data_IF_794356251220
#
_entry.id   IF_794356251220
#
_cell.length_a   1.000
_cell.length_b   1.000
_cell.length_c   1.000
_cell.angle_alpha   90.00
_cell.angle_beta   90.00
_cell.angle_gamma   90.00
#
_symmetry.space_group_name_H-M   'P 1'
#
loop_
_entity.id
_entity.type
_entity.pdbx_description
1 polymer ?
#
# COMPACT_ATOMS: atom_id res chain seq x y z
N UNK A 1 27.06 11.19 -26.51
CA UNK A 1 27.80 10.01 -25.98
C UNK A 1 28.80 10.53 -25.11
N UNK A 2 29.25 11.95 -25.07
CA UNK A 2 30.40 12.85 -24.08
C UNK A 2 29.91 12.67 -23.19
N UNK A 3 28.75 13.35 -22.98
CA UNK A 3 27.78 13.75 -21.71
C UNK A 3 27.40 12.72 -20.86
N UNK A 4 26.73 11.61 -21.42
CA UNK A 4 26.91 10.91 -20.35
C UNK A 4 28.06 9.99 -20.15
N UNK A 5 28.97 9.42 -20.94
CA UNK A 5 30.17 9.03 -20.49
C UNK A 5 30.77 9.94 -19.34
N UNK A 6 30.71 11.14 -19.45
CA UNK A 6 30.87 11.94 -18.32
C UNK A 6 30.26 12.28 -17.14
N UNK A 7 29.15 11.64 -16.87
CA UNK A 7 28.17 12.01 -16.01
C UNK A 7 28.29 10.27 -15.57
N UNK A 8 28.80 9.70 -16.14
CA UNK A 8 29.32 8.21 -16.03
C UNK A 8 30.10 7.94 -15.01
N UNK A 9 31.44 9.14 -15.31
CA UNK A 9 32.67 9.14 -14.71
C UNK A 9 32.52 9.67 -13.28
N UNK A 10 31.74 10.75 -13.44
CA UNK A 10 31.36 12.02 -12.15
C UNK A 10 31.20 11.24 -11.21
N UNK A 11 30.14 10.17 -11.06
CA UNK A 11 29.11 9.54 -10.38
C UNK A 11 29.86 7.83 -10.06
N UNK A 12 30.94 7.92 -10.56
CA UNK A 12 31.70 6.36 -10.17
C UNK A 12 31.81 6.44 -8.79
N UNK A 13 31.00 5.43 -8.46
CA UNK A 13 31.04 5.11 -6.74
C UNK A 13 31.30 3.96 -6.42
N UNK A 14 31.82 4.10 -5.57
CA UNK A 14 33.41 2.82 -4.72
C UNK A 14 32.40 2.26 -4.18
N UNK A 15 31.41 2.47 -3.76
CA UNK A 15 31.02 1.56 -2.52
C UNK A 15 29.74 1.22 -2.68
N UNK A 16 30.27 -0.71 -3.27
CA UNK A 16 29.33 -1.15 -3.09
C UNK A 16 28.50 -1.39 -1.81
N UNK A 17 27.06 -1.22 -2.48
CA UNK A 17 25.75 -1.17 -1.81
C UNK A 17 25.02 -2.42 -0.58
N UNK A 18 26.13 -3.39 -1.27
CA UNK A 18 25.64 -4.77 -0.55
C UNK A 18 24.67 -5.64 -1.15
N UNK A 19 23.65 -5.04 -2.07
CA UNK A 19 22.77 -5.24 -3.14
C UNK A 19 23.38 -5.97 -4.29
N UNK A 20 23.24 -7.17 -4.93
CA UNK A 20 23.92 -7.25 -5.90
C UNK A 20 23.85 -6.55 -7.16
N UNK A 21 24.38 -5.81 -7.83
CA UNK A 21 24.44 -4.55 -9.06
C UNK A 21 23.92 -5.26 -9.93
N UNK A 22 24.28 -6.25 -10.63
CA UNK A 22 24.28 -7.09 -12.06
C UNK A 22 23.04 -6.69 -12.18
N UNK A 23 22.79 -6.20 -13.83
CA UNK A 23 21.86 -6.22 -14.64
C UNK A 23 21.10 -7.17 -14.74
N UNK A 24 21.80 -8.56 -15.49
CA UNK A 24 21.96 -10.21 -15.77
C UNK A 24 20.52 -10.87 -15.08
N UNK A 25 20.34 -10.16 -13.58
CA UNK A 25 19.67 -10.64 -12.82
C UNK A 25 17.94 -9.80 -12.18
N UNK A 26 18.62 -8.84 -13.34
CA UNK A 26 17.02 -7.83 -12.39
C UNK A 26 15.79 -7.47 -13.24
N UNK A 27 14.63 -7.51 -13.31
CA UNK A 27 13.88 -7.36 -14.00
C UNK A 27 13.53 -5.60 -14.86
N UNK A 28 12.95 -5.17 -16.04
CA UNK A 28 13.02 -3.80 -16.20
C UNK A 28 12.59 -2.69 -16.16
N UNK A 29 11.71 -3.31 -14.45
CA UNK A 29 11.69 -2.29 -13.38
C UNK A 29 11.84 -2.91 -11.96
N UNK A 30 12.43 -1.90 -10.90
CA UNK A 30 12.29 -2.60 -10.02
C UNK A 30 10.97 -2.64 -9.15
N UNK A 31 10.35 -1.52 -8.98
CA UNK A 31 8.73 -0.98 -7.95
C UNK A 31 8.21 -1.21 -9.62
N UNK A 32 6.71 -1.81 -9.21
CA UNK A 32 5.31 -1.68 -10.23
C UNK A 32 4.95 -0.23 -9.86
N UNK A 33 4.29 0.42 -11.05
CA UNK A 33 3.58 1.80 -10.84
C UNK A 33 2.88 1.68 -9.65
N UNK A 34 2.33 0.60 -9.09
CA UNK A 34 1.21 0.82 -8.03
C UNK A 34 2.23 1.09 -6.27
N UNK A 35 3.65 0.78 -6.45
CA UNK A 35 4.40 0.68 -5.70
C UNK A 35 5.31 -0.73 -4.80
N UNK A 36 4.83 -1.35 -5.91
CA UNK A 36 4.47 -3.15 -5.54
C UNK A 36 6.10 -3.66 -5.87
N UNK A 37 7.24 -4.26 -5.02
CA UNK A 37 8.22 -4.83 -5.69
C UNK A 37 8.19 -5.74 -6.82
N UNK A 38 8.58 -5.21 -7.87
CA UNK A 38 8.21 -6.71 -8.98
C UNK A 38 10.03 -7.65 -8.53
N UNK A 39 9.18 -8.76 -7.87
CA UNK A 39 10.32 -9.70 -7.10
C UNK A 39 9.31 -10.54 -6.69
N UNK A 40 9.40 -11.74 -8.17
CA UNK A 40 9.25 -13.12 -7.64
C UNK A 40 10.27 -13.83 -6.53
N UNK A 41 9.35 -14.26 -5.57
CA UNK A 41 10.31 -14.94 -4.26
C UNK A 41 10.16 -16.38 -4.45
N UNK A 42 10.83 -17.60 -4.68
CA UNK A 42 10.88 -18.93 -5.08
C UNK A 42 11.60 -19.07 -3.83
N UNK A 43 11.78 -20.54 -3.63
CA UNK A 43 12.48 -21.49 -2.75
C UNK A 43 12.06 -21.66 -1.42
N UNK A 44 10.84 -21.26 -0.98
CA UNK A 44 10.55 -21.30 0.39
C UNK A 44 9.53 -22.56 0.28
N UNK A 45 9.30 -23.17 1.19
CA UNK A 45 8.28 -24.10 1.81
C UNK A 45 6.72 -23.71 1.89
N UNK A 46 6.09 -24.97 1.75
CA UNK A 46 4.77 -23.91 1.47
C UNK A 46 4.40 -23.11 3.17
N UNK A 47 4.64 -24.39 3.75
CA UNK A 47 4.38 -23.63 5.31
C UNK A 47 4.94 -22.40 5.74
N UNK A 48 6.01 -22.15 5.33
CA UNK A 48 7.05 -20.95 5.92
C UNK A 48 6.33 -19.86 4.76
N UNK A 49 5.65 -19.67 3.86
CA UNK A 49 5.19 -19.25 3.23
C UNK A 49 3.85 -18.71 3.66
N UNK A 50 3.07 -19.43 4.74
CA UNK A 50 1.36 -19.23 5.25
C UNK A 50 2.37 -17.95 6.43
N UNK A 51 1.46 -17.05 6.15
CA UNK A 51 1.70 -15.81 7.73
C UNK A 51 0.16 -16.06 7.78
N UNK A 52 -0.02 -16.74 8.50
CA UNK A 52 -1.94 -16.81 9.20
C UNK A 52 -2.53 -15.15 9.49
N UNK A 53 -1.92 -14.89 10.58
CA UNK A 53 -2.32 -13.13 10.77
C UNK A 53 -2.10 -12.09 9.96
N UNK A 54 -0.72 -12.56 8.71
CA UNK A 54 -0.69 -11.14 8.00
C UNK A 54 -2.10 -11.91 6.59
N UNK A 55 -2.02 -12.45 6.41
CA UNK A 55 -2.94 -12.86 5.41
C UNK A 55 -4.85 -12.98 5.84
N UNK A 56 -5.05 -12.92 7.19
CA UNK A 56 -6.17 -12.59 7.77
C UNK A 56 -6.85 -11.57 7.80
N UNK A 57 -5.71 -10.80 7.75
CA UNK A 57 -5.68 -9.05 8.00
C UNK A 57 -5.73 -8.15 6.86
N UNK A 58 -5.03 -8.84 5.46
CA UNK A 58 -4.85 -8.55 4.32
C UNK A 58 -6.00 -9.11 3.14
N UNK A 59 -6.42 -9.88 3.84
CA UNK A 59 -7.81 -10.09 2.50
C UNK A 59 -8.46 -9.18 2.20
N UNK A 60 -9.10 -9.64 0.98
CA UNK A 60 -10.68 -8.75 0.87
C UNK A 60 -11.93 -9.00 1.88
N UNK A 61 -12.37 -8.14 2.11
CA UNK A 61 -13.61 -7.98 3.20
C UNK A 61 -14.60 -9.12 2.96
N UNK A 62 -15.07 -9.41 1.46
CA UNK A 62 -15.99 -10.00 1.62
C UNK A 62 -15.54 -11.92 1.32
N UNK A 63 -13.79 -12.37 1.46
CA UNK A 63 -13.19 -13.77 1.87
C UNK A 63 -12.94 -13.36 3.50
N UNK A 64 -12.89 -12.93 3.81
CA UNK A 64 -12.94 -12.78 5.43
C UNK A 64 -14.01 -12.67 5.85
N UNK A 65 -15.61 -12.12 5.59
CA UNK A 65 -16.64 -12.32 5.93
C UNK A 65 -17.12 -14.37 5.83
N UNK A 66 -16.61 -14.59 4.67
CA UNK A 66 -17.01 -15.52 4.32
C UNK A 66 -16.21 -16.91 5.00
N UNK A 67 -14.89 -16.60 5.15
CA UNK A 67 -14.61 -17.68 6.02
C UNK A 67 -14.83 -17.54 7.86
N UNK A 68 -15.02 -16.14 8.22
CA UNK A 68 -15.95 -16.23 9.51
C UNK A 68 -17.28 -17.43 9.19
N UNK A 69 -18.52 -16.82 8.35
CA UNK A 69 -19.55 -17.87 8.33
C UNK A 69 -19.02 -19.25 7.76
N UNK A 70 -18.24 -19.55 7.46
CA UNK A 70 -18.15 -20.75 6.98
C UNK A 70 -17.40 -21.77 8.39
N UNK A 71 -16.70 -20.76 9.49
CA UNK A 71 -15.87 -21.40 10.36
C UNK A 71 -17.04 -21.56 11.44
N UNK A 72 -17.95 -20.61 11.35
CA UNK A 72 -19.03 -20.85 12.37
C UNK A 72 -19.63 -21.75 12.44
N UNK A 73 -20.67 -21.94 10.76
CA UNK A 73 -21.07 -23.02 10.17
C UNK A 73 -20.40 -24.66 10.26
N UNK A 74 -18.65 -24.58 10.08
CA UNK A 74 -18.26 -26.44 10.65
C UNK A 74 -18.39 -26.31 12.19
N UNK A 75 -18.49 -25.01 12.67
CA UNK A 75 -17.94 -25.25 14.40
C UNK A 75 -19.47 -25.98 14.84
N UNK A 76 -20.66 -25.03 14.43
CA UNK A 76 -21.65 -25.51 14.70
C UNK A 76 -21.72 -27.34 14.25
N UNK A 77 -21.71 -27.46 12.65
CA UNK A 77 -21.63 -29.01 12.70
C UNK A 77 -21.12 -30.05 13.20
N UNK A 78 -19.77 -29.40 13.86
CA UNK A 78 -18.70 -30.85 14.39
C UNK A 78 -19.57 -30.59 16.14
N UNK A 79 -19.52 -29.50 16.49
CA UNK A 79 -20.72 -29.73 17.73
C UNK A 79 -21.85 -30.58 17.82
N UNK A 80 -23.08 -30.12 16.63
CA UNK A 80 -24.30 -31.08 16.36
C UNK A 80 -23.60 -32.49 15.93
N UNK A 81 -22.94 -32.74 15.58
CA UNK A 81 -22.60 -34.55 15.04
C UNK A 81 -22.12 -34.81 16.64
N UNK A 82 -21.59 -34.59 17.51
CA UNK A 82 -20.96 -34.50 18.66
C UNK A 82 -22.22 -34.82 19.60
N UNK A 83 -23.26 -34.14 19.79
CA UNK A 83 -24.05 -34.24 20.65
C UNK A 83 -25.00 -35.57 19.93
N UNK A 84 -24.94 -35.72 18.41
CA UNK A 84 -25.82 -37.04 17.76
C UNK A 84 -24.65 -38.15 18.08
N UNK A 85 -23.67 -38.19 18.43
CA UNK A 85 -22.59 -39.54 18.88
C UNK A 85 -22.61 -39.73 20.57
N UNK A 86 -23.15 -38.33 21.46
CA UNK A 86 -23.27 -38.73 23.02
C UNK A 86 -24.74 -39.24 23.07
N UNK A 87 -25.46 -38.95 22.21
CA UNK A 87 -26.71 -39.94 22.11
C UNK A 87 -27.89 -38.73 22.29
N UNK A 88 -28.95 -38.56 21.89
CA UNK A 88 -30.38 -37.74 21.44
C UNK A 88 -30.87 -37.68 23.00
N UNK A 89 -30.72 -38.91 24.04
CA UNK A 89 -30.82 -39.10 25.33
C UNK A 89 -31.20 -38.26 26.65
N UNK A 90 -29.68 -37.86 26.07
CA UNK A 90 -28.91 -36.65 27.39
C UNK A 90 -29.29 -35.07 26.74
N UNK A 91 -30.48 -34.79 26.08
CA UNK A 91 -30.49 -33.64 25.43
C UNK A 91 -32.03 -33.57 25.44
N UNK A 92 -32.87 -32.55 26.04
CA UNK A 92 -34.45 -32.10 26.42
C UNK A 92 -34.61 -31.16 25.35
N UNK A 93 -35.93 -31.32 24.90
CA UNK A 93 -37.12 -30.36 24.37
C UNK A 93 -36.52 -30.14 22.70
N UNK A 94 -36.42 -31.30 22.43
CA UNK A 94 -36.37 -31.41 20.88
C UNK A 94 -38.09 -32.03 20.65
N UNK A 95 -38.86 -31.17 19.88
CA UNK A 95 -40.67 -31.26 19.56
C UNK A 95 -40.30 -32.49 17.97
N UNK A 96 -39.27 -32.40 17.02
CA UNK A 96 -39.99 -32.65 15.78
C UNK A 96 -39.01 -34.27 15.97
N UNK A 97 -39.68 -35.15 14.94
CA UNK A 97 -39.54 -36.71 15.32
C UNK A 97 -38.88 -37.00 13.56
N UNK A 98 -38.50 -35.99 12.86
CA UNK A 98 -37.95 -35.89 11.42
C UNK A 98 -36.69 -35.65 11.42
N UNK A 99 -35.99 -36.88 10.69
CA UNK A 99 -34.20 -36.32 10.97
C UNK A 99 -33.87 -35.10 10.86
N UNK A 100 -34.64 -34.87 9.58
CA UNK A 100 -34.15 -32.96 9.36
C UNK A 100 -34.21 -32.31 10.28
N UNK A 101 -35.75 -32.37 10.74
CA UNK A 101 -36.15 -31.34 11.77
C UNK A 101 -35.15 -31.01 12.99
N UNK A 102 -35.09 -32.66 12.97
CA UNK A 102 -34.43 -32.69 14.82
C UNK A 102 -32.86 -32.53 14.78
N UNK A 103 -32.34 -32.51 13.66
CA UNK A 103 -30.62 -31.99 13.26
C UNK A 103 -31.18 -30.19 12.87
N UNK A 104 -32.00 -29.89 12.23
CA UNK A 104 -32.17 -28.26 12.68
C UNK A 104 -31.90 -27.62 14.14
N UNK A 105 -33.04 -28.45 14.81
CA UNK A 105 -32.91 -28.09 16.02
C UNK A 105 -31.58 -28.35 16.90
N UNK A 106 -30.74 -29.78 16.70
CA UNK A 106 -30.10 -29.39 17.47
C UNK A 106 -28.56 -28.72 17.56
N UNK A 107 -28.80 -28.27 15.62
CA UNK A 107 -27.79 -27.33 15.26
C UNK A 107 -27.96 -26.06 15.52
N UNK A 108 -29.32 -25.07 16.12
CA UNK A 108 -29.99 -24.41 16.18
C UNK A 108 -29.63 -24.35 17.91
N UNK A 109 -29.80 -25.49 18.84
CA UNK A 109 -29.19 -25.54 20.18
C UNK A 109 -27.68 -25.48 19.88
N UNK A 110 -27.19 -25.53 19.58
CA UNK A 110 -25.24 -25.73 18.95
C UNK A 110 -24.98 -24.01 18.52
N UNK A 111 -25.98 -23.37 18.05
CA UNK A 111 -25.87 -21.78 17.52
C UNK A 111 -25.85 -21.29 18.89
N UNK A 112 -26.82 -21.40 19.27
CA UNK A 112 -27.41 -20.68 20.44
C UNK A 112 -26.26 -20.99 21.65
N UNK A 113 -25.67 -21.82 22.12
CA UNK A 113 -24.46 -22.34 22.80
C UNK A 113 -23.36 -21.56 22.68
N UNK A 114 -23.00 -21.90 21.22
CA UNK A 114 -21.35 -21.00 20.76
C UNK A 114 -21.40 -19.81 21.05
N UNK A 115 -22.74 -19.43 20.36
CA UNK A 115 -22.74 -17.89 20.58
C UNK A 115 -23.24 -16.93 21.92
N UNK A 116 -23.49 -17.77 22.65
CA UNK A 116 -23.96 -17.64 24.24
C UNK A 116 -25.14 -17.00 24.35
N UNK A 117 -25.73 -17.54 23.60
CA UNK A 117 -27.65 -16.57 23.22
C UNK A 117 -28.58 -17.65 24.30
N UNK A 118 -28.60 -18.97 23.90
CA UNK A 118 -29.34 -19.95 24.74
C UNK A 118 -30.92 -19.62 25.29
N UNK A 119 -31.78 -19.74 24.47
CA UNK A 119 -32.72 -19.41 24.68
C UNK A 119 -33.65 -20.41 25.51
N UNK A 120 -32.89 -21.07 25.61
CA UNK A 120 -33.30 -22.42 26.87
C UNK A 120 -34.45 -23.86 26.52
N UNK A 121 -34.84 -23.39 25.43
CA UNK A 121 -35.63 -24.34 24.88
C UNK A 121 -35.07 -25.41 24.52
N UNK A 122 -33.44 -25.80 24.41
CA UNK A 122 -33.05 -26.82 24.12
C UNK A 122 -32.08 -27.21 25.19
N UNK A 123 -32.22 -28.22 25.90
CA UNK A 123 -30.90 -28.48 26.84
C UNK A 123 -30.16 -29.73 27.19
N UNK A 124 -28.91 -29.41 27.80
CA UNK A 124 -28.16 -30.63 27.83
C UNK A 124 -28.75 -31.07 29.08
N UNK A 125 -29.30 -32.58 29.56
CA UNK A 125 -29.76 -33.10 30.83
C UNK A 125 -28.80 -33.88 31.48
N UNK A 126 -28.28 -34.76 30.19
CA UNK A 126 -27.01 -36.05 30.89
C UNK A 126 -25.75 -34.87 31.08
N UNK A 127 -24.75 -35.68 31.88
CA UNK A 127 -23.25 -34.97 32.04
C UNK A 127 -22.26 -34.49 31.14
N UNK A 128 -22.85 -36.01 30.11
CA UNK A 128 -22.17 -35.99 28.58
C UNK A 128 -21.95 -34.68 28.29
N UNK A 129 -23.78 -34.47 27.75
CA UNK A 129 -24.08 -33.43 26.97
C UNK A 129 -23.67 -32.53 27.32
N UNK A 130 -23.79 -32.25 28.93
CA UNK A 130 -23.23 -31.08 29.72
C UNK A 130 -22.22 -30.43 29.71
N UNK A 131 -21.01 -31.38 29.75
CA UNK A 131 -20.01 -31.54 29.61
C UNK A 131 -19.62 -30.70 28.19
N UNK A 132 -20.12 -31.15 26.77
CA UNK A 132 -19.79 -31.25 25.48
C UNK A 132 -20.07 -29.57 25.83
N UNK A 133 -21.45 -29.42 26.07
CA UNK A 133 -21.94 -28.14 25.94
C UNK A 133 -21.28 -26.72 26.68
N UNK A 134 -20.20 -27.20 27.25
CA UNK A 134 -19.41 -26.77 28.06
C UNK A 134 -18.33 -26.56 27.56
N UNK A 135 -17.72 -27.12 26.79
CA UNK A 135 -16.56 -26.97 25.80
C UNK A 135 -16.71 -26.04 24.80
N UNK A 136 -18.20 -26.31 24.24
CA UNK A 136 -18.49 -25.35 23.45
C UNK A 136 -18.76 -23.82 23.57
N UNK A 137 -19.61 -23.95 24.76
CA UNK A 137 -19.60 -22.41 25.10
C UNK A 137 -17.69 -21.68 25.42
N UNK A 138 -17.30 -22.48 25.86
CA UNK A 138 -15.95 -22.12 25.93
C UNK A 138 -15.32 -21.47 25.00
N UNK A 139 -15.30 -22.57 23.53
CA UNK A 139 -14.33 -22.28 22.15
C UNK A 139 -15.69 -21.30 21.91
N UNK A 140 -16.82 -21.22 21.82
CA UNK A 140 -17.07 -19.92 21.49
C UNK A 140 -17.01 -18.64 21.61
N UNK A 141 -17.19 -18.70 23.05
CA UNK A 141 -15.83 -17.27 23.70
C UNK A 141 -15.03 -16.82 23.28
N UNK A 142 -13.70 -18.23 23.32
CA UNK A 142 -12.45 -18.03 22.43
C UNK A 142 -12.58 -17.54 20.89
N UNK A 143 -13.46 -17.67 20.50
CA UNK A 143 -13.49 -17.74 18.76
C UNK A 143 -14.42 -15.95 18.55
N UNK A 144 -15.34 -15.71 19.47
CA UNK A 144 -15.28 -14.19 19.46
C UNK A 144 -14.96 -13.44 19.93
N UNK A 145 -13.81 -13.71 20.80
CA UNK A 145 -12.60 -13.14 21.31
C UNK A 145 -11.76 -12.82 19.86
N UNK A 146 -11.23 -13.75 19.46
CA UNK A 146 -10.59 -13.88 18.45
C UNK A 146 -11.21 -13.18 17.44
N UNK A 147 -12.42 -12.93 16.69
CA UNK A 147 -12.53 -12.52 15.16
C UNK A 147 -13.16 -10.82 15.89
N UNK A 148 -13.77 -11.15 17.05
CA UNK A 148 -13.19 -9.21 17.77
C UNK A 148 -11.92 -8.90 17.45
N UNK A 149 -10.82 -9.77 17.54
CA UNK A 149 -9.37 -8.94 18.02
C UNK A 149 -8.88 -8.63 16.12
N UNK A 150 -9.46 -9.76 15.31
CA UNK A 150 -8.85 -9.57 14.20
C UNK A 150 -9.88 -8.77 13.10
N UNK A 151 -11.34 -8.20 13.42
CA UNK A 151 -11.79 -7.33 12.82
C UNK A 151 -11.72 -5.83 13.38
N UNK A 152 -11.16 -6.11 14.37
CA UNK A 152 -10.56 -4.33 14.90
C UNK A 152 -8.90 -4.56 13.97
N UNK A 153 -8.11 -4.81 14.14
CA UNK A 153 -6.84 -4.97 13.64
C UNK A 153 -6.92 -5.12 11.93
N UNK A 154 -8.18 -5.49 11.33
CA UNK A 154 -8.28 -5.12 9.98
C UNK A 154 -9.13 -3.78 9.99
N UNK A 155 -9.85 -2.82 11.05
CA UNK A 155 -10.06 -1.45 11.05
C UNK A 155 -9.63 -0.89 11.51
N UNK A 156 -8.40 -0.98 12.38
CA UNK A 156 -7.05 -0.08 13.08
C UNK A 156 -6.21 0.08 11.60
N UNK A 157 -6.09 -0.94 10.56
CA UNK A 157 -4.96 -0.95 9.76
C UNK A 157 -4.95 0.52 8.93
N UNK A 158 -4.10 1.32 8.89
CA UNK A 158 -4.52 2.91 7.64
C UNK A 158 -4.04 2.32 6.47
N UNK A 159 -5.19 2.95 6.10
CA UNK A 159 -5.10 3.05 4.50
C UNK A 159 -5.31 4.07 3.97
N UNK A 160 -4.21 4.76 3.52
CA UNK A 160 -4.06 5.99 3.21
C UNK A 160 -4.32 6.11 1.40
N UNK A 161 -5.22 6.29 1.27
CA UNK A 161 -5.18 6.80 -0.33
C UNK A 161 -4.68 7.56 -1.08
N UNK A 162 -3.59 7.81 -1.28
CA UNK A 162 -2.56 9.12 -1.90
C UNK A 162 -3.18 8.52 -3.61
N UNK A 163 -3.04 9.66 -3.74
CA UNK A 163 -2.91 9.98 -5.68
C UNK A 163 -1.55 10.52 -5.83
N UNK A 164 -1.09 10.16 -6.80
CA UNK A 164 0.25 10.79 -7.60
C UNK A 164 -0.17 10.84 -9.19
N UNK A 165 0.73 11.80 -9.31
CA UNK A 165 0.87 12.51 -10.75
C UNK A 165 0.97 11.19 -11.65
N UNK A 166 0.24 10.88 -13.05
CA UNK A 166 0.56 9.89 -13.69
C UNK A 166 1.99 9.69 -14.50
N UNK A 167 2.53 11.17 -14.51
CA UNK A 167 3.41 11.17 -14.59
C UNK A 167 4.60 12.60 -14.37
N UNK A 168 6.16 12.40 -14.25
CA UNK A 168 7.07 13.62 -13.91
C UNK A 168 6.92 13.84 -14.95
N UNK A 169 7.46 15.64 -14.81
CA UNK A 169 7.42 16.70 -15.74
C UNK A 169 8.68 17.29 -15.36
N UNK A 170 9.59 17.29 -16.67
CA UNK A 170 10.83 18.53 -16.35
C UNK A 170 9.97 19.94 -16.81
N UNK A 171 10.07 20.82 -15.74
CA UNK A 171 9.36 21.99 -15.66
C UNK A 171 9.94 23.08 -15.48
N UNK A 172 9.85 24.68 -15.99
CA UNK A 172 10.36 25.54 -15.70
C UNK A 172 10.17 25.77 -14.33
N UNK A 173 11.47 26.35 -13.40
CA UNK A 173 11.37 26.47 -12.23
C UNK A 173 12.38 27.57 -11.79
N UNK A 174 11.11 28.78 -11.24
CA UNK A 174 12.75 30.02 -11.43
C UNK A 174 13.40 30.46 -12.13
N UNK A 175 14.15 30.13 -12.42
CA UNK A 175 15.41 30.76 -13.50
C UNK A 175 15.93 29.20 -13.86
N UNK A 176 15.80 28.46 -13.07
CA UNK A 176 15.97 26.66 -13.47
C UNK A 176 14.97 25.87 -14.08
N UNK A 177 15.53 24.80 -14.61
CA UNK A 177 14.68 23.58 -14.19
C UNK A 177 14.38 22.70 -13.36
N UNK A 178 13.38 21.81 -13.30
CA UNK A 178 12.97 21.19 -12.22
C UNK A 178 12.32 19.92 -12.53
N UNK A 179 12.69 18.57 -12.22
CA UNK A 179 12.00 17.61 -11.91
C UNK A 179 10.99 17.65 -10.89
N UNK A 180 9.76 17.54 -11.55
CA UNK A 180 8.48 17.35 -10.75
C UNK A 180 7.25 16.42 -10.67
N UNK A 181 6.82 16.14 -9.71
CA UNK A 181 5.59 14.98 -9.71
C UNK A 181 4.72 15.34 -8.59
N UNK A 182 3.47 14.98 -8.62
CA UNK A 182 2.62 15.51 -7.22
C UNK A 182 2.00 14.34 -6.98
N UNK A 183 1.55 15.03 -4.89
CA UNK A 183 1.03 13.76 -4.32
C UNK A 183 -0.50 14.55 -3.95
N UNK A 184 -1.44 13.73 -3.99
CA UNK A 184 -2.47 14.16 -2.81
C UNK A 184 -3.16 13.36 -1.72
N UNK A 185 -3.89 13.56 -1.04
CA UNK A 185 -4.44 12.93 -0.36
C UNK A 185 -5.70 12.64 -0.69
N UNK A 186 -6.12 11.74 -1.16
CA UNK A 186 -7.81 11.52 -1.85
C UNK A 186 -8.77 11.52 -0.36
N UNK A 187 -8.25 11.04 0.99
CA UNK A 187 -9.43 11.28 1.99
C UNK A 187 -8.96 13.04 2.81
N UNK A 188 -10.20 12.69 3.59
CA UNK A 188 -10.73 13.97 3.83
C UNK A 188 -9.57 14.05 5.38
N UNK A 189 -9.10 12.91 5.79
CA UNK A 189 -8.14 12.81 6.89
C UNK A 189 -7.23 13.84 6.94
N UNK A 190 -5.97 14.06 7.98
CA UNK A 190 -4.77 15.26 7.81
C UNK A 190 -3.38 13.63 7.83
N UNK A 191 -2.64 13.93 7.07
CA UNK A 191 -1.48 13.38 7.05
C UNK A 191 -0.59 14.52 7.23
N UNK A 192 -0.14 14.59 8.71
CA UNK A 192 0.99 15.07 9.08
C UNK A 192 2.43 15.10 8.74
N UNK A 193 3.94 15.29 9.39
CA UNK A 193 5.18 14.65 9.22
C UNK A 193 5.41 14.28 8.03
N UNK A 194 4.68 14.59 7.09
CA UNK A 194 5.32 14.43 5.02
C UNK A 194 6.47 14.67 5.18
N UNK A 195 7.26 12.94 4.54
CA UNK A 195 8.66 13.44 3.90
C UNK A 195 8.64 12.93 2.63
N UNK A 196 9.30 13.32 1.94
CA UNK A 196 9.38 12.70 0.90
C UNK A 196 11.52 12.58 0.74
N UNK A 197 11.28 11.29 0.19
CA UNK A 197 13.14 10.87 -0.50
C UNK A 197 12.66 10.41 -1.85
N UNK A 198 13.76 10.52 -2.79
CA UNK A 198 14.00 10.32 -4.38
C UNK A 198 15.46 9.59 -4.28
N UNK A 199 14.95 8.61 -5.27
CA UNK A 199 16.01 7.66 -5.89
C UNK A 199 16.31 7.88 -7.34
N UNK A 200 17.11 8.37 -7.64
CA UNK A 200 17.41 8.47 -9.49
C UNK A 200 18.42 7.12 -9.33
N UNK A 201 17.96 5.83 -10.33
CA UNK A 201 18.72 5.44 -10.42
C UNK A 201 18.89 5.33 -12.06
N UNK A 202 20.21 4.51 -13.00
CA UNK A 202 20.31 4.13 -14.03
C UNK A 202 20.71 3.37 -14.40
N UNK A 203 21.00 2.94 -15.53
CA UNK A 203 22.11 1.48 -16.56
C UNK A 203 23.70 2.23 -16.40
N UNK A 204 24.42 2.14 -15.76
CA UNK A 204 26.02 2.05 -16.06
C UNK A 204 26.83 1.21 -16.94
N UNK A 205 26.62 1.57 -18.22
CA UNK A 205 26.99 0.28 -19.38
C UNK A 205 28.66 0.30 -19.47
N UNK A 206 29.16 0.73 -18.76
CA UNK A 206 30.44 0.14 -18.20
C UNK A 206 30.89 -0.38 -17.76
N UNK A 207 29.74 -0.85 -16.63
CA UNK A 207 30.01 -1.84 -15.30
C UNK A 207 29.13 -2.85 -15.46
N UNK A 208 28.04 -2.51 -16.91
CA UNK A 208 26.92 -3.26 -16.56
C UNK A 208 26.43 -3.60 -15.54
N UNK A 209 25.92 -2.46 -14.79
CA UNK A 209 25.21 -1.97 -13.60
C UNK A 209 24.16 -1.51 -13.05
N UNK A 210 22.99 -1.90 -12.14
CA UNK A 210 21.86 -0.21 -12.10
C UNK A 210 22.81 0.70 -10.88
N UNK A 211 22.52 1.80 -10.86
CA UNK A 211 23.66 2.49 -10.22
C UNK A 211 22.09 3.38 -9.81
N UNK A 212 22.93 4.21 -7.96
CA UNK A 212 21.12 4.18 -7.28
C UNK A 212 21.95 5.99 -6.53
N UNK A 213 21.20 6.50 -6.75
CA UNK A 213 21.64 8.07 -6.35
C UNK A 213 20.33 8.49 -5.64
N UNK A 214 20.62 9.12 -4.47
CA UNK A 214 19.60 10.14 -3.85
C UNK A 214 19.76 11.53 -4.71
N UNK A 215 18.20 12.35 -4.83
CA UNK A 215 18.51 13.52 -5.44
C UNK A 215 17.87 14.36 -4.19
N UNK A 216 18.47 15.82 -4.04
CA UNK A 216 17.90 16.56 -3.30
C UNK A 216 16.46 16.82 -3.24
N UNK A 217 15.83 17.12 -2.32
CA UNK A 217 14.48 18.00 -2.83
C UNK A 217 14.36 19.32 -2.58
N UNK A 218 13.78 20.31 -2.87
CA UNK A 218 13.83 21.41 -2.70
C UNK A 218 12.98 21.69 -0.93
N UNK A 219 12.44 21.02 -0.83
CA UNK A 219 11.27 20.27 0.63
C UNK A 219 11.44 19.17 0.53
N UNK A 220 12.26 18.53 1.43
CA UNK A 220 11.58 16.99 1.40
C UNK A 220 10.86 16.97 2.74
N UNK A 221 10.35 17.87 3.57
CA UNK A 221 9.58 17.59 4.32
C UNK A 221 8.69 18.50 4.28
N UNK A 222 7.54 18.35 4.62
CA UNK A 222 6.03 19.36 4.67
C UNK A 222 5.35 18.94 6.23
N UNK A 223 4.96 19.86 7.04
CA UNK A 223 4.15 19.54 8.21
C UNK A 223 2.84 18.79 7.82
N UNK A 224 2.05 19.49 6.88
CA UNK A 224 0.65 18.63 7.00
C UNK A 224 0.59 18.54 5.22
N UNK A 225 -0.08 17.75 4.28
CA UNK A 225 -0.44 17.46 3.12
C UNK A 225 -2.03 17.59 3.32
N UNK A 226 -1.95 18.91 3.76
CA UNK A 226 -3.40 19.63 3.17
C UNK A 226 -4.11 19.69 1.91
N UNK A 227 -3.82 19.88 0.99
CA UNK A 227 -3.77 20.08 -0.84
C UNK A 227 -2.92 19.27 -1.12
N UNK A 228 -2.69 19.10 -2.87
CA UNK A 228 -1.77 18.61 -3.01
C UNK A 228 -0.36 19.45 -2.80
N UNK A 229 0.70 18.23 -2.80
CA UNK A 229 2.00 18.73 -2.55
C UNK A 229 2.89 18.80 -4.34
N UNK A 230 3.54 19.17 -4.70
CA UNK A 230 3.84 19.51 -5.98
C UNK A 230 5.87 19.23 -5.15
N UNK A 231 6.69 17.56 -5.32
CA UNK A 231 7.45 17.44 -4.94
C UNK A 231 8.95 17.91 -6.39
N UNK A 232 9.91 18.20 -5.50
CA UNK A 232 10.25 19.57 -7.02
C UNK A 232 11.94 18.80 -6.16
N UNK A 233 12.59 18.45 -7.52
CA UNK A 233 13.19 18.69 -7.56
C UNK A 233 14.32 19.60 -7.86
N UNK A 234 15.06 20.52 -8.31
CA UNK A 234 15.50 21.21 -9.10
C UNK A 234 16.80 20.65 -9.56
N UNK A 235 16.88 21.18 -10.65
CA UNK A 235 17.90 20.52 -11.68
C UNK A 235 18.84 21.82 -11.84
N UNK A 236 19.82 21.81 -10.80
CA UNK A 236 20.97 22.97 -10.73
C UNK A 236 22.92 22.16 -10.48
N UNK A 237 23.50 22.49 -10.86
CA UNK A 237 25.41 22.03 -10.96
C UNK A 237 25.28 20.86 -10.25
N UNK A 238 24.14 20.50 -8.99
CA UNK A 238 24.33 19.28 -7.49
C UNK A 238 24.15 18.51 -8.53
N UNK A 239 22.61 18.76 -9.08
CA UNK A 239 21.75 17.87 -9.62
C UNK A 239 22.51 16.51 -10.49
N UNK A 240 22.41 15.46 -10.13
CA UNK A 240 23.27 14.04 -11.19
C UNK A 240 22.82 14.74 -12.44
N UNK A 241 21.17 15.09 -12.93
CA UNK A 241 20.70 15.00 -14.23
C UNK A 241 20.92 16.71 -14.83
N UNK A 242 21.94 17.49 -14.24
CA UNK A 242 22.60 18.78 -14.82
C UNK A 242 23.34 18.48 -16.13
N UNK A 243 22.76 19.30 -16.85
CA UNK A 243 23.26 18.95 -18.10
C UNK A 243 23.16 18.09 -19.45
N UNK A 244 21.85 16.97 -18.77
CA UNK A 244 21.57 16.14 -19.43
C UNK A 244 20.10 16.52 -20.19
N UNK A 245 20.08 15.99 -21.58
CA UNK A 245 19.39 16.44 -22.33
C UNK A 245 17.74 14.82 -22.46
N UNK A 246 17.25 15.21 -23.04
CA UNK A 246 16.24 13.94 -23.44
C UNK A 246 16.60 13.03 -24.05
N UNK A 247 17.80 13.03 -24.91
CA UNK A 247 18.40 11.77 -25.48
C UNK A 247 18.90 11.05 -24.64
N UNK A 248 19.89 12.27 -23.80
CA UNK A 248 21.17 11.33 -23.02
C UNK A 248 20.34 10.40 -21.66
N UNK A 249 18.93 11.30 -21.04
CA UNK A 249 18.30 10.50 -20.41
C UNK A 249 17.57 9.37 -20.92
N UNK A 250 17.37 8.86 -22.27
CA UNK A 250 16.99 7.97 -23.00
C UNK A 250 17.99 6.40 -22.78
N UNK A 251 19.25 7.19 -22.55
CA UNK A 251 20.52 6.31 -23.21
C UNK A 251 20.70 5.51 -21.99
N UNK A 252 20.55 6.40 -20.68
CA UNK A 252 20.89 6.32 -19.56
C UNK A 252 19.54 5.28 -18.63
N UNK A 253 18.44 4.71 -19.49
CA UNK A 253 17.05 4.25 -18.94
C UNK A 253 16.93 4.15 -17.15
N UNK A 254 16.18 5.95 -17.25
CA UNK A 254 15.97 5.93 -15.48
C UNK A 254 15.17 5.46 -15.24
N UNK A 255 14.71 5.58 -13.41
CA UNK A 255 14.12 4.96 -13.03
C UNK A 255 13.89 5.92 -11.77
N UNK A 256 12.98 6.39 -11.93
CA UNK A 256 12.94 7.48 -10.48
C UNK A 256 11.98 6.86 -9.59
N UNK A 257 12.62 6.78 -8.20
CA UNK A 257 11.57 6.04 -7.08
C UNK A 257 11.60 7.14 -6.01
N UNK A 258 10.54 7.61 -6.06
CA UNK A 258 9.77 8.31 -4.67
C UNK A 258 9.30 6.98 -3.34
N UNK A 259 10.55 7.38 -2.42
CA UNK A 259 9.54 7.39 -0.30
C UNK A 259 8.86 8.14 -0.66
N UNK A 260 7.59 8.15 -0.29
CA UNK A 260 6.68 9.12 0.70
C UNK A 260 6.54 8.38 2.17
N UNK A 261 6.34 9.40 3.12
CA UNK A 261 6.30 8.82 4.95
C UNK A 261 5.51 9.89 5.08
N UNK A 262 4.38 9.49 6.00
CA UNK A 262 3.25 10.48 6.53
C UNK A 262 3.28 10.10 7.86
N UNK A 263 2.31 10.26 9.14
CA UNK A 263 1.80 10.05 9.85
C UNK A 263 0.32 10.25 10.00
N UNK A 264 -0.52 9.69 9.75
CA UNK A 264 -1.54 9.67 9.62
C UNK A 264 -2.92 9.96 11.20
N UNK A 265 -3.30 11.02 11.44
CA UNK A 265 -3.52 11.41 12.63
C UNK A 265 -5.30 10.29 13.04
N UNK A 266 -5.66 10.08 12.07
CA UNK A 266 -6.34 9.42 12.70
C UNK A 266 -6.67 8.11 13.26
N UNK A 267 -5.46 7.44 12.44
CA UNK A 267 -4.85 5.65 12.78
C UNK A 267 -3.60 6.07 13.97
N UNK A 268 -3.26 7.04 14.04
CA UNK A 268 -2.24 7.35 14.83
C UNK A 268 -0.85 6.58 14.52
N UNK A 269 -0.74 6.26 13.23
CA UNK A 269 0.32 5.64 12.92
C UNK A 269 1.21 5.67 11.51
N UNK A 270 2.19 5.52 11.09
CA UNK A 270 2.66 6.03 10.17
C UNK A 270 2.84 4.83 8.48
N UNK A 271 2.30 6.06 7.62
CA UNK A 271 2.15 5.59 6.20
C UNK A 271 3.30 5.76 5.49
N UNK A 272 4.05 4.69 4.90
CA UNK A 272 4.59 4.15 4.28
C UNK A 272 3.84 3.89 2.38
N UNK A 273 4.95 4.97 1.85
CA UNK A 273 4.10 4.68 -0.14
C UNK A 273 5.57 4.53 -0.94
N UNK A 274 5.13 4.07 -1.87
CA UNK A 274 5.79 4.44 -3.29
C UNK A 274 5.35 4.07 -3.92
N UNK A 275 6.32 4.80 -4.84
CA UNK A 275 6.26 5.08 -6.51
C UNK A 275 7.56 5.14 -7.32
N UNK A 276 7.50 4.77 -8.78
CA UNK A 276 8.09 4.56 -9.40
C UNK A 276 7.96 5.50 -10.84
N UNK A 277 8.54 6.06 -11.77
CA UNK A 277 8.62 6.59 -12.86
C UNK A 277 9.83 6.17 -13.50
N UNK A 278 9.35 5.52 -15.23
CA UNK A 278 10.53 5.06 -16.00
C UNK A 278 10.84 6.49 -16.77
N UNK A 279 11.37 6.31 -17.90
CA UNK A 279 11.51 7.21 -18.68
C UNK A 279 10.76 8.00 -19.68
N UNK A 280 9.75 6.44 -20.19
CA UNK A 280 8.65 7.35 -20.72
C UNK A 280 7.53 7.64 -19.98
N UNK A 281 7.75 8.20 -18.87
CA UNK A 281 6.84 8.35 -17.74
C UNK A 281 7.18 9.84 -17.57
N UNK A 282 8.12 10.20 -17.66
CA UNK A 282 8.73 12.09 -17.87
C UNK A 282 8.47 12.35 -18.95
N UNK A 283 7.91 13.44 -18.82
CA UNK A 283 7.33 14.52 -20.01
C UNK A 283 8.21 15.99 -19.80
N UNK A 284 9.19 16.07 -20.96
CA UNK A 284 10.00 17.08 -20.93
C UNK A 284 9.38 18.42 -21.54
N UNK A 285 9.65 19.87 -20.93
CA UNK A 285 8.60 20.79 -21.26
C UNK A 285 7.46 20.67 -21.35
N UNK A 286 7.46 20.38 -20.30
CA UNK A 286 5.53 20.86 -19.36
C UNK A 286 5.57 21.16 -18.11
N UNK A 287 4.41 22.04 -17.68
CA UNK A 287 4.24 22.40 -16.49
C UNK A 287 2.84 21.70 -15.97
N UNK A 288 2.84 21.44 -14.76
CA UNK A 288 1.21 21.06 -14.10
C UNK A 288 0.07 22.01 -13.92
N UNK A 289 -1.17 21.69 -14.07
CA UNK A 289 -1.89 22.78 -13.98
C UNK A 289 -2.54 22.88 -12.58
N UNK A 290 -3.18 24.16 -12.12
CA UNK A 290 -4.08 24.57 -11.34
C UNK A 290 -4.45 23.61 -10.66
N UNK A 291 -4.38 22.88 -9.39
CA UNK A 291 -5.52 22.08 -8.80
C UNK A 291 -6.68 22.93 -8.03
N UNK A 292 -6.49 24.07 -7.40
CA UNK A 292 -7.24 24.55 -6.63
C UNK A 292 -7.84 25.63 -6.66
N UNK A 293 -8.69 25.99 -6.61
CA UNK A 293 -9.55 26.90 -6.29
C UNK A 293 -10.37 27.89 -5.75
N UNK A 294 -10.91 29.10 -5.61
CA UNK A 294 -11.63 29.60 -4.36
C UNK A 294 -13.42 29.30 -4.42
N UNK A 295 -13.68 28.44 -3.39
CA UNK A 295 -15.06 28.24 -3.50
C UNK A 295 -16.02 29.28 -3.83
N UNK A 296 -17.24 28.71 -4.40
CA UNK A 296 -18.73 30.17 -5.29
C UNK A 296 -18.93 30.77 -3.39
N UNK A 297 -18.76 30.03 -2.60
CA UNK A 297 -18.98 31.19 -0.91
C UNK A 297 -18.01 32.11 -0.53
N UNK A 298 -16.45 31.53 -1.19
CA UNK A 298 -15.44 32.45 -1.20
C UNK A 298 -14.48 31.95 0.56
N UNK A 299 -15.59 30.83 1.45
CA UNK A 299 -14.52 30.70 2.75
C UNK A 299 -14.23 29.46 2.58
N UNK A 300 -13.83 28.25 1.51
CA UNK A 300 -12.62 27.39 1.43
C UNK A 300 -12.32 27.40 0.12
N UNK A 301 -11.19 26.80 0.17
CA UNK A 301 -10.53 25.82 -0.95
C UNK A 301 -11.03 24.67 -2.05
N UNK A 302 -11.21 24.35 -3.11
CA UNK A 302 -12.08 23.35 -4.01
C UNK A 302 -10.49 22.86 -4.25
N UNK A 303 -10.39 21.57 -3.95
CA UNK A 303 -9.57 20.89 -4.65
C UNK A 303 -9.96 19.63 -5.45
N UNK A 304 -9.41 19.66 -6.56
CA UNK A 304 -9.85 19.05 -7.72
C UNK A 304 -8.85 18.10 -8.27
N UNK A 305 -9.11 16.83 -7.49
CA UNK A 305 -8.30 15.55 -7.52
C UNK A 305 -8.01 15.09 -8.60
N UNK A 306 -8.83 15.18 -9.38
CA UNK A 306 -9.10 15.14 -10.98
C UNK A 306 -8.19 15.51 -12.10
N UNK A 307 -7.34 16.82 -11.39
CA UNK A 307 -6.37 17.19 -12.23
C UNK A 307 -4.60 16.90 -11.83
N UNK A 308 -4.47 16.20 -11.00
CA UNK A 308 -3.50 15.29 -10.04
C UNK A 308 -2.34 15.05 -11.14
N UNK A 309 -2.29 14.84 -12.49
CA UNK A 309 -2.01 14.45 -13.40
C UNK A 309 -2.14 15.54 -14.61
N UNK A 310 -2.94 16.68 -14.60
CA UNK A 310 -3.25 17.56 -15.85
C UNK A 310 -1.87 18.62 -15.91
N UNK A 311 -1.39 18.67 -16.87
CA UNK A 311 -0.29 19.90 -17.63
C UNK A 311 -0.59 20.23 -18.98
N UNK A 312 0.17 21.28 -19.34
CA UNK A 312 -0.03 21.54 -20.14
C UNK A 312 1.81 21.61 -20.93
N UNK A 313 1.70 21.92 -21.97
CA UNK A 313 3.18 21.88 -22.34
C UNK A 313 3.69 23.14 -22.60
N UNK A 314 4.95 23.22 -22.25
CA UNK A 314 5.89 24.82 -22.09
C UNK A 314 7.10 24.90 -22.85
N UNK A 315 7.38 25.73 -22.86
CA UNK A 315 9.11 25.97 -23.04
C UNK A 315 9.64 26.21 -22.17
N UNK A 316 10.92 25.35 -21.92
CA UNK A 316 11.57 25.30 -20.89
C UNK A 316 12.93 26.09 -20.97
N UNK A 317 12.99 27.16 -19.98
CA UNK A 317 14.46 27.99 -20.30
C UNK A 317 15.38 27.42 -21.16
N UNK A 318 16.20 28.55 -21.69
CA UNK A 318 17.30 27.84 -22.46
C UNK A 318 18.52 28.30 -21.48
N UNK A 319 19.12 27.05 -21.40
CA UNK A 319 19.77 26.59 -20.24
C UNK A 319 21.25 27.19 -21.03
N UNK A 320 21.39 27.34 -22.06
CA UNK A 320 22.96 27.79 -22.67
C UNK A 320 22.96 29.40 -22.61
N UNK A 321 22.19 30.32 -22.27
CA UNK A 321 22.67 31.43 -21.81
C UNK A 321 22.93 31.84 -20.79
N UNK A 322 23.55 31.04 -20.18
CA UNK A 322 24.19 31.36 -18.60
C UNK A 322 25.21 31.29 -19.22
N UNK A 323 26.14 31.15 -20.04
CA UNK A 323 27.53 30.96 -19.99
C UNK A 323 28.08 32.34 -20.98
N UNK A 324 27.30 33.15 -21.08
CA UNK A 324 27.80 34.29 -21.54
C UNK A 324 27.66 35.42 -20.56
N UNK A 325 26.92 35.83 -19.45
CA UNK A 325 26.58 36.81 -18.29
C UNK A 325 28.03 36.64 -17.19
N UNK A 326 29.26 36.17 -17.16
CA UNK A 326 30.34 36.77 -16.28
C UNK A 326 31.30 37.19 -17.19
N UNK A 327 31.50 38.58 -17.42
CA UNK A 327 32.58 39.12 -17.83
C UNK A 327 32.80 40.04 -16.27
#
# INVERSE_FOLDING_TARGET
MTRVRDFQKRFKFDRYTGFGSGLNNQGDRLLNRDGTFNVSRTGQGFWERISPFHQLITMPWTHFMTMIISAFLALNFLFTSGYYVIGLDEITGIYHTKPISRFIEIFAFSAQTLTTVGYGRVSPIGDFASLLASLEALVGLLSFALVTGLLYGRFSRPFARLLYSENALIAPFQDKTALMFRIANARKNQLIECEATVLFNYHDKETNARRFINIELEYAKVNALSLSWTIVHPIDEKSPIYGLNQADLEELQPEIILMFKAFDDTYSQNIHTRLSYNFKEIIWGAKFDPMYKRSESGFSTVLELNKIGQYQLMELPDLTKEKTEVY
#
